data_IF_109121546418
#
_entry.id   IF_109121546418
#
_cell.length_a   1.000
_cell.length_b   1.000
_cell.length_c   1.000
_cell.angle_alpha   90.00
_cell.angle_beta   90.00
_cell.angle_gamma   90.00
#
_symmetry.space_group_name_H-M   'P 1'
#
loop_
_entity.id
_entity.type
_entity.pdbx_description
1 polymer ?
#
# COMPACT_ATOMS: atom_id res chain seq x y z
N UNK A 1 4.75 16.51 3.13
CA UNK A 1 6.07 17.20 4.42
C UNK A 1 6.04 17.82 5.51
N UNK A 2 6.53 16.81 6.46
CA UNK A 2 6.58 17.16 7.61
C UNK A 2 7.11 18.53 7.84
N UNK A 3 7.18 19.44 8.90
CA UNK A 3 7.55 20.98 8.70
C UNK A 3 9.20 20.61 8.93
N UNK A 4 9.80 19.69 9.65
CA UNK A 4 11.35 19.25 9.81
C UNK A 4 12.16 19.33 8.74
N UNK A 5 11.65 19.38 7.69
CA UNK A 5 13.34 19.05 6.57
C UNK A 5 13.37 17.59 6.29
N UNK A 6 12.92 16.68 7.12
CA UNK A 6 13.02 15.29 6.72
C UNK A 6 11.90 14.63 5.90
N UNK A 7 11.89 14.56 4.77
CA UNK A 7 11.14 14.06 4.08
C UNK A 7 11.57 12.45 4.36
N UNK A 8 10.51 11.32 4.51
CA UNK A 8 10.60 10.07 5.18
C UNK A 8 9.70 9.15 4.17
N UNK A 9 9.73 8.73 3.21
CA UNK A 9 8.55 8.32 2.55
C UNK A 9 8.11 6.40 2.75
N UNK A 10 6.90 6.42 3.49
CA UNK A 10 6.73 5.02 3.75
C UNK A 10 6.46 4.56 3.01
N UNK A 11 6.70 3.47 3.09
CA UNK A 11 6.77 1.86 1.81
C UNK A 11 5.88 1.03 2.69
N UNK A 12 4.92 0.15 2.27
CA UNK A 12 4.32 -0.80 2.90
C UNK A 12 4.12 -1.98 1.48
N UNK A 13 4.78 -3.51 1.72
CA UNK A 13 4.45 -4.40 0.80
C UNK A 13 3.17 -5.37 1.26
N UNK A 14 2.30 -5.42 0.44
CA UNK A 14 1.02 -6.38 0.91
C UNK A 14 1.42 -7.80 0.24
N UNK A 15 0.77 -9.10 0.50
CA UNK A 15 0.41 -9.90 -0.11
C UNK A 15 -0.91 -9.91 0.00
N UNK A 16 -1.32 -9.66 -1.28
CA UNK A 16 -3.22 -9.85 -1.49
C UNK A 16 -3.61 -11.57 -2.16
N UNK A 17 -4.37 -11.94 -1.35
CA UNK A 17 -4.98 -13.69 -1.58
C UNK A 17 -6.38 -13.62 -1.94
N UNK A 18 -7.21 -13.52 -3.44
CA UNK A 18 -8.96 -13.54 -3.05
C UNK A 18 -8.92 -14.56 -2.50
N UNK A 19 -9.91 -14.52 -1.69
CA UNK A 19 -11.02 -15.79 -0.81
C UNK A 19 -12.57 -15.81 -1.90
N UNK A 20 -13.51 -16.68 -0.90
CA UNK A 20 -14.69 -16.50 -1.72
C UNK A 20 -15.33 -15.44 -1.35
N UNK A 21 -15.22 -14.53 -0.51
CA UNK A 21 -16.09 -13.46 0.09
C UNK A 21 -15.53 -12.11 0.30
N UNK A 22 -14.34 -12.09 0.21
CA UNK A 22 -13.46 -11.07 0.10
C UNK A 22 -12.01 -11.32 0.43
N UNK A 23 -10.67 -10.00 -0.31
CA UNK A 23 -9.71 -10.40 -0.25
C UNK A 23 -8.83 -10.08 0.82
N UNK A 24 -8.00 -10.91 1.20
CA UNK A 24 -6.99 -11.17 2.25
C UNK A 24 -5.63 -10.40 2.14
N UNK A 25 -5.59 -9.45 2.81
CA UNK A 25 -4.23 -8.26 2.57
C UNK A 25 -3.38 -8.76 4.02
N UNK A 26 -2.09 -9.75 3.55
CA UNK A 26 -1.02 -9.86 3.93
C UNK A 26 0.03 -8.55 4.18
N UNK A 27 0.37 -7.63 5.55
CA UNK A 27 2.02 -7.40 5.75
C UNK A 27 3.00 -7.89 5.41
N UNK A 28 3.64 -7.58 4.59
CA UNK A 28 4.64 -9.06 4.80
C UNK A 28 6.35 -7.93 4.88
N UNK A 29 6.21 -6.58 4.16
CA UNK A 29 7.21 -5.74 4.54
C UNK A 29 6.74 -4.25 4.78
N UNK A 30 7.75 -3.46 5.95
CA UNK A 30 7.50 -2.10 5.78
C UNK A 30 8.88 -1.39 6.23
N UNK A 31 8.90 -0.69 5.37
CA UNK A 31 10.58 0.26 5.82
C UNK A 31 9.93 1.92 5.20
N UNK A 32 10.55 3.09 5.98
CA UNK A 32 11.03 4.08 5.29
C UNK A 32 12.00 4.16 4.41
N UNK A 33 11.84 5.00 3.22
CA UNK A 33 12.93 5.65 2.50
C UNK A 33 13.50 7.16 3.33
N UNK A 34 14.47 7.46 3.35
CA UNK A 34 15.07 8.84 4.48
C UNK A 34 15.93 9.76 3.15
N UNK A 35 15.07 9.91 2.30
CA UNK A 35 15.80 11.13 1.35
C UNK A 35 14.85 11.81 0.45
N UNK A 36 15.26 13.22 0.17
CA UNK A 36 14.12 13.85 -0.71
C UNK A 36 14.35 13.96 -2.04
N UNK A 37 15.19 13.20 -2.25
CA UNK A 37 15.76 13.47 -3.91
C UNK A 37 14.91 12.14 -4.59
N UNK A 38 13.90 12.82 -5.77
CA UNK A 38 12.85 11.85 -6.28
C UNK A 38 13.75 10.62 -6.86
N UNK A 39 14.52 10.65 -7.83
CA UNK A 39 15.00 9.83 -8.30
C UNK A 39 15.51 8.83 -7.76
N UNK A 40 15.89 8.82 -6.62
CA UNK A 40 16.91 7.56 -5.54
C UNK A 40 15.48 7.13 -4.63
N UNK A 41 14.33 8.02 -4.32
CA UNK A 41 13.41 7.37 -3.92
C UNK A 41 12.74 6.51 -4.83
N UNK A 42 12.37 6.80 -6.15
CA UNK A 42 11.58 6.17 -7.38
C UNK A 42 12.70 4.50 -7.65
N UNK A 43 13.94 5.10 -7.90
CA UNK A 43 14.99 3.62 -7.88
C UNK A 43 14.57 2.34 -6.85
N UNK A 44 14.65 3.52 -5.69
CA UNK A 44 14.24 2.10 -4.24
C UNK A 44 12.77 1.54 -4.31
N UNK A 45 12.23 2.43 -4.81
CA UNK A 45 10.30 1.73 -5.07
C UNK A 45 10.53 0.61 -6.69
N UNK A 46 11.15 1.05 -7.84
CA UNK A 46 10.94 0.11 -8.75
C UNK A 46 11.92 -1.32 -8.31
N UNK A 47 13.22 -0.88 -7.79
CA UNK A 47 13.57 -2.01 -7.02
C UNK A 47 12.48 -2.65 -5.86
N UNK A 48 12.30 -2.50 -5.09
CA UNK A 48 10.90 -3.05 -4.27
C UNK A 48 9.79 -3.92 -5.11
N UNK A 49 9.57 -2.97 -5.87
CA UNK A 49 8.42 -3.57 -7.22
C UNK A 49 9.18 -5.23 -7.73
N UNK A 50 10.70 -4.74 -8.25
CA UNK A 50 11.22 -6.24 -9.22
C UNK A 50 11.35 -7.42 -7.81
N UNK A 51 11.75 -7.20 -6.50
CA UNK A 51 12.12 -8.14 -5.71
C UNK A 51 10.68 -8.43 -4.95
N UNK A 52 9.43 -7.97 -5.08
CA UNK A 52 8.22 -8.66 -4.58
C UNK A 52 7.91 -9.16 -5.84
N UNK A 53 8.43 -8.52 -6.79
CA UNK A 53 7.44 -9.08 -8.29
C UNK A 53 6.13 -8.62 -8.12
N UNK A 54 5.76 -7.11 -7.37
CA UNK A 54 4.54 -6.19 -7.05
C UNK A 54 3.56 -5.95 -8.80
N UNK A 55 2.68 -6.57 -8.45
CA UNK A 55 1.26 -6.52 -9.96
C UNK A 55 0.90 -5.17 -9.41
N UNK A 56 0.83 -4.45 -8.22
CA UNK A 56 0.34 -2.76 -8.41
C UNK A 56 1.44 -2.01 -7.71
N UNK A 57 1.65 -1.09 -7.53
CA UNK A 57 2.41 -0.17 -6.69
C UNK A 57 1.52 1.16 -6.88
N UNK A 58 1.40 1.20 -5.52
CA UNK A 58 0.09 2.64 -5.23
C UNK A 58 1.20 3.80 -4.87
N UNK A 59 0.65 4.72 -4.79
CA UNK A 59 0.88 5.84 -4.13
C UNK A 59 0.15 7.30 -4.13
N UNK A 60 0.77 7.76 -3.23
CA UNK A 60 -0.25 9.18 -3.13
C UNK A 60 0.19 9.90 -3.79
N UNK A 61 -0.57 10.82 -5.19
CA UNK A 61 -0.54 11.54 -5.89
C UNK A 61 -0.18 13.06 -5.56
N UNK A 62 -1.17 13.36 -4.45
CA UNK A 62 -1.10 14.68 -3.65
C UNK A 62 -0.02 15.09 -3.41
N UNK A 63 0.00 16.73 -3.74
CA UNK A 63 1.76 17.50 -3.74
C UNK A 63 2.44 17.12 -4.71
N UNK A 64 3.35 16.65 -3.91
CA UNK A 64 4.58 16.03 -4.09
C UNK A 64 4.86 14.78 -5.06
N UNK A 65 3.47 13.92 -4.54
CA UNK A 65 3.40 12.46 -5.31
C UNK A 65 3.45 12.68 -6.67
N UNK A 66 2.89 14.14 -7.14
CA UNK A 66 2.65 13.72 -8.71
C UNK A 66 4.36 14.38 -9.14
N UNK A 67 4.88 14.85 -8.49
CA UNK A 67 6.64 14.69 -9.18
C UNK A 67 7.55 13.32 -9.49
N UNK A 68 6.71 12.96 -8.48
CA UNK A 68 7.05 11.59 -8.32
C UNK A 68 6.62 10.32 -9.45
N UNK A 69 5.70 10.50 -9.99
CA UNK A 69 5.45 10.05 -11.45
C UNK A 69 6.45 9.94 -11.96
N UNK A 70 6.83 11.00 -12.78
CA UNK A 70 7.96 11.25 -13.67
C UNK A 70 9.25 10.17 -13.42
N UNK A 71 9.30 10.06 -12.38
CA UNK A 71 10.69 9.36 -12.52
C UNK A 71 10.53 7.75 -12.42
N UNK A 72 9.05 7.58 -11.85
CA UNK A 72 8.29 5.95 -11.39
C UNK A 72 8.19 5.65 -13.21
N UNK A 73 8.12 6.38 -14.06
CA UNK A 73 7.41 6.40 -15.40
C UNK A 73 8.54 5.98 -16.49
N UNK A 74 9.39 7.03 -15.83
CA UNK A 74 10.87 7.23 -16.87
C UNK A 74 11.80 5.59 -16.29
N UNK A 75 12.64 5.62 -17.76
CA UNK A 75 13.58 4.49 -17.33
C UNK A 75 14.76 4.98 -16.11
N UNK A 76 15.73 4.50 -15.45
CA UNK A 76 16.69 5.03 -14.39
C UNK A 76 17.55 3.84 -14.33
N UNK A 77 18.68 4.37 -13.53
CA UNK A 77 20.19 3.64 -13.01
C UNK A 77 20.07 3.68 -11.58
N UNK A 78 20.40 2.13 -10.93
CA UNK A 78 20.88 2.52 -9.53
C UNK A 78 21.95 2.92 -9.21
N UNK A 79 22.78 3.14 -8.15
CA UNK A 79 23.87 3.44 -8.07
C UNK A 79 25.08 2.88 -8.33
N UNK A 80 24.79 1.58 -8.63
CA UNK A 80 25.88 0.68 -9.44
C UNK A 80 25.72 0.82 -11.38
N UNK A 81 24.71 1.93 -11.44
CA UNK A 81 24.53 2.02 -12.92
C UNK A 81 23.43 0.73 -13.68
N UNK A 82 22.68 -0.35 -12.94
CA UNK A 82 22.20 -1.30 -13.47
C UNK A 82 20.94 -0.77 -14.00
N UNK A 83 20.45 -0.96 -15.08
CA UNK A 83 19.07 -0.15 -15.23
C UNK A 83 17.83 -0.44 -14.96
N UNK A 84 17.19 0.27 -14.31
CA UNK A 84 16.03 0.48 -13.96
C UNK A 84 14.93 0.28 -14.49
N UNK A 85 13.92 -0.11 -14.88
CA UNK A 85 13.15 -0.17 -15.87
C UNK A 85 11.77 0.86 -15.29
N UNK A 86 11.10 1.65 -16.29
CA UNK A 86 9.98 2.59 -16.11
C UNK A 86 8.95 1.69 -15.40
N UNK A 87 8.13 2.28 -15.40
CA UNK A 87 6.63 1.05 -14.93
C UNK A 87 5.41 2.27 -15.46
N UNK A 88 4.19 1.69 -15.63
CA UNK A 88 3.83 2.19 -16.33
C UNK A 88 2.48 2.56 -15.56
N UNK A 89 1.50 4.15 -15.73
CA UNK A 89 0.61 3.96 -14.82
C UNK A 89 -0.62 3.66 -15.39
N UNK A 90 -1.72 3.52 -14.65
CA UNK A 90 -3.12 2.91 -14.42
C UNK A 90 -3.72 4.17 -15.04
N UNK A 91 -3.87 5.38 -14.39
CA UNK A 91 -4.80 6.68 -13.92
C UNK A 91 -3.68 7.69 -14.33
N UNK A 92 -3.05 7.79 -15.17
CA UNK A 92 -2.71 9.52 -15.21
C UNK A 92 -3.73 10.39 -14.86
N UNK A 93 -3.45 11.58 -14.81
CA UNK A 93 -4.41 12.85 -15.29
C UNK A 93 -4.31 13.21 -16.14
N UNK A 94 -5.38 13.43 -16.87
CA UNK A 94 -5.81 14.17 -18.16
C UNK A 94 -4.31 15.01 -18.37
N UNK A 95 -3.99 15.82 -17.60
CA UNK A 95 -2.95 16.77 -17.84
C UNK A 95 -1.64 16.17 -17.67
N UNK A 96 -1.32 14.77 -18.17
CA UNK A 96 -0.03 14.13 -17.76
C UNK A 96 0.09 12.97 -18.85
N UNK A 97 -1.36 12.60 -19.53
CA UNK A 97 -1.78 11.73 -20.20
C UNK A 97 -0.84 11.24 -21.16
N UNK A 98 -0.36 12.79 -22.07
CA UNK A 98 0.85 12.66 -23.14
C UNK A 98 2.11 12.97 -22.79
N UNK A 99 2.22 13.19 -21.73
CA UNK A 99 3.88 12.98 -21.15
C UNK A 99 4.55 11.84 -20.46
N UNK A 100 3.48 11.00 -20.01
CA UNK A 100 3.73 9.35 -19.57
C UNK A 100 4.49 8.43 -20.90
N UNK A 101 4.84 7.97 -20.40
CA UNK A 101 5.26 6.85 -21.76
C UNK A 101 4.26 5.65 -21.17
N UNK A 102 3.53 5.64 -22.36
CA UNK A 102 3.37 4.32 -22.14
C UNK A 102 3.71 2.71 -22.35
N UNK A 103 3.72 1.87 -21.29
CA UNK A 103 4.31 0.81 -21.44
C UNK A 103 2.78 -0.65 -21.43
N UNK A 104 3.42 -1.76 -22.10
CA UNK A 104 2.61 -2.84 -22.24
C UNK A 104 1.66 -3.54 -21.10
N UNK A 105 0.69 -3.62 -20.98
CA UNK A 105 -0.02 -4.15 -19.77
C UNK A 105 0.33 -4.75 -18.68
N UNK A 106 1.36 -5.38 -18.94
CA UNK A 106 1.71 -6.45 -17.87
C UNK A 106 2.99 -5.53 -16.72
N UNK A 107 3.24 -3.86 -17.56
CA UNK A 107 4.50 -4.01 -16.90
C UNK A 107 3.40 -1.96 -16.33
N UNK A 108 2.21 -2.23 -16.47
CA UNK A 108 1.24 -0.82 -16.69
C UNK A 108 0.80 -1.00 -14.73
N UNK A 109 1.15 -1.03 -13.83
CA UNK A 109 1.04 -1.53 -12.64
C UNK A 109 1.21 -0.35 -11.83
N UNK A 110 1.21 1.08 -12.07
CA UNK A 110 1.20 2.19 -11.01
C UNK A 110 0.21 3.21 -11.26
N UNK A 111 -0.59 2.56 -9.94
CA UNK A 111 -1.70 3.42 -9.42
C UNK A 111 -1.96 4.99 -8.45
N UNK A 112 -2.19 6.03 -8.65
CA UNK A 112 -2.11 7.35 -8.40
C UNK A 112 -3.70 7.01 -7.37
N UNK A 113 -3.22 7.16 -6.16
CA UNK A 113 -4.69 7.70 -5.25
C UNK A 113 -4.04 9.62 -4.96
N UNK A 114 -5.60 10.12 -4.90
CA UNK A 114 -5.47 11.19 -4.38
C UNK A 114 -6.80 11.06 -3.64
N UNK A 115 -6.86 11.31 -2.02
CA UNK A 115 -7.46 11.32 -1.34
C UNK A 115 -7.33 12.60 -0.74
N UNK A 116 -8.61 13.21 -1.18
CA UNK A 116 -9.65 14.65 -1.28
C UNK A 116 -11.38 14.28 -0.93
N UNK A 117 -12.00 15.02 -0.38
CA UNK A 117 -13.23 14.93 -0.25
C UNK A 117 -13.70 13.32 0.24
N UNK A 118 -14.93 13.01 -0.16
CA UNK A 118 -15.65 11.88 -0.45
C UNK A 118 -14.52 10.52 -0.94
N UNK A 119 -13.88 10.61 -1.28
CA UNK A 119 -13.03 9.38 -1.98
C UNK A 119 -12.00 9.45 -0.40
N UNK A 120 -11.68 10.40 -0.05
CA UNK A 120 -10.70 10.45 1.42
C UNK A 120 -11.67 9.53 2.50
N UNK A 121 -13.20 9.53 2.33
CA UNK A 121 -13.96 9.51 3.58
C UNK A 121 -14.49 7.46 3.17
N UNK A 122 -13.93 7.54 1.89
CA UNK A 122 -14.55 5.70 1.43
C UNK A 122 -13.33 5.19 1.76
N UNK A 123 -11.89 5.59 1.61
CA UNK A 123 -10.95 4.80 1.59
C UNK A 123 -10.94 4.62 3.16
N UNK A 124 -10.81 5.63 4.00
CA UNK A 124 -10.73 5.51 5.40
C UNK A 124 -11.99 4.42 5.72
N UNK A 125 -13.40 4.12 5.34
CA UNK A 125 -14.65 3.11 5.58
C UNK A 125 -13.93 2.62 5.09
N UNK A 126 -13.41 1.84 3.91
CA UNK A 126 -13.11 0.72 3.50
C UNK A 126 -12.38 0.12 3.96
N UNK A 127 -11.00 0.55 4.71
CA UNK A 127 -9.88 0.10 5.58
C UNK A 127 -10.19 -0.19 7.11
N UNK A 128 -11.31 0.22 7.78
CA UNK A 128 -11.76 0.34 8.94
C UNK A 128 -12.61 -1.31 8.84
N UNK A 129 -13.31 -1.17 7.43
CA UNK A 129 -14.64 -2.23 7.71
C UNK A 129 -13.34 -3.58 7.35
N UNK A 130 -11.99 -3.50 6.62
CA UNK A 130 -11.30 -4.60 6.19
C UNK A 130 -10.28 -5.25 7.55
N UNK A 131 -10.33 -4.20 8.83
CA UNK A 131 -9.86 -4.34 10.07
C UNK A 131 -10.88 -5.07 10.97
N UNK A 132 -12.39 -4.62 10.75
CA UNK A 132 -13.02 -5.37 11.84
C UNK A 132 -13.57 -6.59 11.20
N UNK A 133 -13.36 -7.08 9.59
CA UNK A 133 -13.70 -8.62 9.27
C UNK A 133 -12.58 -9.46 9.62
N UNK A 134 -11.27 -8.83 9.44
CA UNK A 134 -10.19 -9.58 10.13
C UNK A 134 -9.36 -10.17 8.58
N UNK A 135 -10.24 -9.02 7.50
CA UNK A 135 -9.02 -9.64 6.30
C UNK A 135 -7.57 -8.36 6.28
N UNK A 136 -7.31 -8.22 7.23
CA UNK A 136 -6.10 -7.39 7.18
C UNK A 136 -5.05 -8.41 8.25
N UNK A 137 -4.14 -8.86 7.70
CA UNK A 137 -3.01 -9.44 9.02
C UNK A 137 -1.81 -8.83 9.24
N UNK A 138 -1.87 -8.05 10.48
CA UNK A 138 -0.56 -7.45 10.51
C UNK A 138 0.84 -8.65 10.60
N UNK A 139 2.03 -7.87 10.45
CA UNK A 139 3.20 -8.76 11.11
C UNK A 139 2.95 -8.78 12.74
N UNK A 140 3.75 -9.76 13.28
CA UNK A 140 4.03 -9.61 14.65
C UNK A 140 4.61 -8.49 15.24
N UNK A 141 4.88 -8.28 16.33
CA UNK A 141 5.40 -7.19 16.79
C UNK A 141 7.47 -7.68 17.25
N UNK A 142 7.79 -6.49 17.11
CA UNK A 142 9.13 -6.66 17.17
C UNK A 142 9.83 -7.91 18.73
N UNK A 143 9.62 -7.69 19.68
CA UNK A 143 9.53 -8.34 20.50
C UNK A 143 9.26 -9.79 20.66
N UNK A 144 7.96 -9.95 19.81
CA UNK A 144 7.94 -11.34 19.76
C UNK A 144 8.45 -12.15 18.42
N UNK A 145 9.10 -10.99 17.30
CA UNK A 145 9.65 -11.82 16.26
C UNK A 145 11.25 -11.87 17.07
N UNK A 146 11.39 -11.28 17.61
CA UNK A 146 12.97 -11.71 18.19
C UNK A 146 12.83 -13.24 18.97
N UNK A 147 11.95 -13.01 19.92
CA UNK A 147 11.81 -14.89 20.57
C UNK A 147 11.47 -15.42 19.37
N UNK A 148 11.16 -15.80 18.04
CA UNK A 148 10.99 -16.62 17.28
C UNK A 148 12.24 -16.59 16.69
N UNK A 149 12.79 -15.67 16.01
CA UNK A 149 13.72 -15.77 15.54
C UNK A 149 15.20 -16.53 16.02
N UNK A 150 15.37 -16.02 17.51
CA UNK A 150 16.21 -16.40 18.44
C UNK A 150 16.57 -17.73 18.62
N UNK A 151 15.27 -18.60 18.55
CA UNK A 151 14.82 -20.35 18.42
C UNK A 151 15.53 -20.69 17.70
N UNK A 152 15.99 -20.01 15.83
CA UNK A 152 16.06 -20.45 14.55
C UNK A 152 17.90 -20.72 14.39
N UNK A 153 18.44 -22.00 14.22
CA UNK A 153 19.77 -21.77 14.26
C UNK A 153 20.02 -21.05 13.15
N UNK A 154 19.28 -20.84 12.11
CA UNK A 154 19.57 -20.41 11.16
C UNK A 154 20.01 -18.79 10.90
N UNK A 155 19.12 -18.06 11.50
CA UNK A 155 19.12 -16.87 12.24
C UNK A 155 20.32 -16.44 13.43
N UNK A 156 20.43 -17.24 14.36
CA UNK A 156 21.94 -17.21 15.26
C UNK A 156 22.94 -17.38 14.43
N UNK A 157 23.47 -17.79 13.55
CA UNK A 157 24.58 -17.99 12.91
C UNK A 157 24.48 -17.37 11.43
N UNK A 158 23.79 -16.40 11.06
CA UNK A 158 23.46 -15.23 10.42
C UNK A 158 24.28 -13.70 11.13
N UNK A 159 24.90 -13.15 10.35
CA UNK A 159 25.52 -11.99 10.42
C UNK A 159 24.69 -11.10 10.87
N UNK A 160 25.28 -9.80 11.46
CA UNK A 160 24.39 -8.69 12.29
C UNK A 160 23.88 -8.49 11.47
N UNK A 161 24.20 -8.02 10.16
CA UNK A 161 23.68 -7.04 8.90
C UNK A 161 22.37 -7.86 8.74
N UNK A 162 22.34 -9.48 8.17
CA UNK A 162 21.07 -10.05 7.75
C UNK A 162 20.30 -9.79 9.04
N UNK A 163 20.93 -10.26 10.29
CA UNK A 163 19.69 -10.06 10.63
C UNK A 163 18.93 -9.03 11.26
N UNK A 164 19.66 -7.88 11.28
CA UNK A 164 19.30 -6.44 10.97
C UNK A 164 18.20 -6.65 10.32
N UNK A 165 18.47 -6.78 8.85
CA UNK A 165 17.60 -6.69 7.64
C UNK A 165 16.72 -7.46 7.56
N UNK A 166 16.21 -8.30 8.31
CA UNK A 166 15.41 -9.37 8.69
C UNK A 166 14.64 -9.25 9.59
N UNK A 167 14.95 -7.93 11.08
CA UNK A 167 14.12 -8.29 11.98
C UNK A 167 13.54 -6.07 11.81
N UNK A 168 13.79 -5.48 10.37
CA UNK A 168 13.82 -4.12 10.48
C UNK A 168 12.39 -4.02 9.78
N UNK A 169 11.36 -4.90 9.28
CA UNK A 169 9.92 -5.00 9.10
C UNK A 169 9.32 -4.98 10.18
N UNK A 170 9.62 -5.71 11.40
CA UNK A 170 8.52 -5.96 12.79
C UNK A 170 8.78 -4.74 13.41
N UNK A 171 10.46 -3.99 13.43
CA UNK A 171 10.59 -2.83 14.21
C UNK A 171 9.82 -1.93 13.64
N UNK A 172 9.66 -1.93 11.96
CA UNK A 172 8.70 -0.62 10.89
C UNK A 172 7.00 -1.02 12.04
N UNK A 173 6.65 -2.13 12.26
CA UNK A 173 5.72 -2.72 12.28
C UNK A 173 5.01 -2.14 13.67
N UNK A 174 5.87 -1.95 14.88
CA UNK A 174 6.16 -1.53 16.10
C UNK A 174 5.68 0.13 15.59
N UNK A 175 6.71 0.72 14.95
CA UNK A 175 6.00 1.85 14.72
C UNK A 175 4.29 2.15 13.75
N UNK A 176 4.17 1.07 13.24
CA UNK A 176 2.61 1.29 12.73
C UNK A 176 1.78 0.97 13.50
N UNK A 177 2.16 -0.03 14.77
CA UNK A 177 1.15 0.24 15.36
C UNK A 177 0.78 1.30 16.58
N UNK A 178 1.85 2.03 16.62
CA UNK A 178 1.50 3.43 16.84
C UNK A 178 0.81 4.50 16.64
N UNK A 179 1.22 4.51 15.38
CA UNK A 179 0.69 4.73 14.11
C UNK A 179 -1.20 5.10 14.65
N UNK A 180 -1.31 3.48 14.23
CA UNK A 180 -2.75 3.47 14.44
C UNK A 180 -3.24 3.56 15.58
N UNK A 181 -2.88 3.39 16.47
CA UNK A 181 -3.48 3.58 18.38
C UNK A 181 -3.63 4.97 18.38
N UNK A 182 -3.20 5.80 17.27
CA UNK A 182 -2.72 7.23 17.76
C UNK A 182 -4.34 8.00 16.73
N UNK A 183 -4.84 6.96 16.10
CA UNK A 183 -5.83 7.43 15.38
C UNK A 183 -7.08 6.95 16.21
N UNK A 184 -8.17 8.35 16.30
CA UNK A 184 -9.44 8.66 16.46
C UNK A 184 -10.97 8.87 15.37
N UNK A 185 -11.69 7.46 15.55
CA UNK A 185 -12.40 8.47 14.20
C UNK A 185 -13.47 9.02 14.76
N UNK A 186 -13.74 10.05 14.56
CA UNK A 186 -14.77 11.32 14.79
C UNK A 186 -15.39 11.39 14.12
N UNK A 187 -17.12 11.06 14.44
CA UNK A 187 -17.95 11.04 13.33
C UNK A 187 -18.65 12.62 13.26
N UNK A 188 -18.43 13.28 12.17
CA UNK A 188 -19.07 14.34 11.99
C UNK A 188 -20.49 14.27 11.54
N UNK A 189 -20.91 14.22 12.62
CA UNK A 189 -22.23 14.05 12.09
C UNK A 189 -23.22 15.50 11.77
N UNK A 190 -23.52 15.90 11.00
CA UNK A 190 -24.72 16.98 10.72
C UNK A 190 -25.58 16.02 9.82
N UNK A 191 -26.64 15.64 10.15
CA UNK A 191 -28.12 15.13 9.90
C UNK A 191 -27.87 14.34 8.58
N UNK A 192 -27.56 14.58 7.35
CA UNK A 192 -27.48 14.73 6.44
C UNK A 192 -26.38 13.78 5.69
N UNK A 193 -25.22 13.64 6.00
CA UNK A 193 -24.12 13.23 5.51
C UNK A 193 -23.36 12.69 6.74
N UNK A 194 -22.72 11.26 6.56
CA UNK A 194 -22.12 10.39 7.50
C UNK A 194 -20.30 10.54 6.86
N UNK A 195 -19.99 11.20 7.01
CA UNK A 195 -18.51 11.89 7.21
C UNK A 195 -17.81 11.40 8.01
N UNK A 196 -16.90 9.90 7.97
CA UNK A 196 -16.08 9.46 9.12
C UNK A 196 -14.34 10.38 8.53
N UNK A 197 -14.23 11.08 9.56
CA UNK A 197 -13.28 11.64 9.89
C UNK A 197 -11.92 10.88 10.72
N UNK A 198 -10.57 10.71 10.49
CA UNK A 198 -9.74 10.14 11.63
C UNK A 198 -9.01 11.47 11.48
N UNK A 199 -9.05 11.66 12.84
CA UNK A 199 -8.35 12.69 14.30
C UNK A 199 -7.12 11.87 14.36
N UNK A 200 -5.68 12.55 14.12
CA UNK A 200 -4.77 12.39 14.93
C UNK A 200 -4.98 12.83 16.69
N UNK A 201 -4.88 11.80 17.62
CA UNK A 201 -4.60 12.10 18.96
C UNK A 201 -3.34 13.10 19.63
N UNK A 202 -2.12 12.55 18.93
CA UNK A 202 -0.79 13.05 19.81
C UNK A 202 -0.45 13.56 17.83
N UNK A 203 -0.25 15.14 17.64
CA UNK A 203 0.15 15.26 16.16
C UNK A 203 1.49 15.23 15.95
N UNK A 204 2.03 14.96 16.25
CA UNK A 204 3.83 14.45 16.79
C UNK A 204 4.15 13.60 15.87
N UNK A 205 2.66 12.32 16.35
CA UNK A 205 2.81 11.04 15.83
C UNK A 205 1.98 11.03 14.41
N UNK A 206 2.78 10.76 13.04
CA UNK A 206 2.55 10.80 11.72
C UNK A 206 1.87 9.81 11.51
N UNK A 207 1.08 9.33 10.39
CA UNK A 207 0.43 8.71 9.96
C UNK A 207 0.21 8.00 8.27
N UNK A 208 1.64 7.72 8.30
CA UNK A 208 2.25 7.34 7.05
C UNK A 208 2.04 5.79 6.71
N UNK A 209 2.80 5.05 7.35
CA UNK A 209 2.24 3.82 7.04
C UNK A 209 0.52 3.38 7.15
N UNK A 210 0.16 3.72 7.66
CA UNK A 210 -1.60 3.91 8.42
C UNK A 210 -2.36 4.30 6.54
N UNK A 211 -1.35 5.28 6.14
CA UNK A 211 -2.32 5.81 5.17
C UNK A 211 -1.86 5.51 3.62
N UNK A 212 -0.45 4.76 3.48
CA UNK A 212 0.22 3.50 2.64
C UNK A 212 -1.02 2.43 2.54
N UNK A 213 -1.25 1.95 3.38
CA UNK A 213 -2.22 0.87 4.04
C UNK A 213 -2.90 1.16 3.12
N UNK A 214 -3.73 1.96 3.68
CA UNK A 214 -5.20 1.75 3.52
C UNK A 214 -5.28 2.37 1.87
N UNK A 215 -4.39 3.19 0.99
CA UNK A 215 -4.47 3.84 -0.11
C UNK A 215 -4.28 2.28 -1.13
N UNK A 216 -3.30 1.51 -0.31
CA UNK A 216 -3.16 0.03 -1.36
C UNK A 216 -4.29 -1.13 -0.97
N UNK A 217 -4.92 -0.72 0.17
CA UNK A 217 -6.45 -1.68 0.03
C UNK A 217 -7.44 -1.06 -0.67
N UNK A 218 -7.24 -0.02 -0.62
CA UNK A 218 -8.89 0.79 -1.73
C UNK A 218 -7.90 0.71 -3.34
N UNK A 219 -6.83 0.69 -3.44
CA UNK A 219 -6.56 0.62 -4.73
C UNK A 219 -6.86 -0.76 -5.66
N UNK A 220 -6.57 -2.04 -4.73
CA UNK A 220 -6.46 -3.15 -4.90
C UNK A 220 -8.17 -3.55 -4.84
N UNK A 221 -8.87 -3.08 -4.09
CA UNK A 221 -10.35 -2.73 -4.03
C UNK A 221 -10.77 -2.80 -5.27
N UNK A 222 -10.66 -1.42 -5.63
CA UNK A 222 -11.68 -0.94 -6.79
C UNK A 222 -11.02 -1.42 -8.36
N UNK A 223 -9.22 -2.00 -8.20
CA UNK A 223 -9.19 -2.19 -9.51
C UNK A 223 -8.82 -3.64 -9.81
N UNK A 224 -8.86 -4.33 -8.57
CA UNK A 224 -8.52 -6.00 -8.41
C UNK A 224 -9.82 -6.95 -8.29
N UNK A 225 -10.27 -6.14 -6.70
CA UNK A 225 -11.34 -7.09 -6.40
C UNK A 225 -12.61 -7.49 -6.64
N UNK A 226 -13.12 -6.07 -6.94
CA UNK A 226 -14.11 -5.72 -7.68
C UNK A 226 -14.69 -6.61 -9.13
N UNK A 227 -13.35 -6.63 -9.78
CA UNK A 227 -13.45 -6.84 -11.28
C UNK A 227 -13.18 -8.48 -11.19
N UNK A 228 -12.57 -8.56 -10.30
CA UNK A 228 -12.87 -10.30 -9.51
C UNK A 228 -14.05 -10.66 -9.72
N UNK A 229 -14.57 -10.23 -8.57
CA UNK A 229 -15.98 -10.62 -8.28
C UNK A 229 -16.79 -10.60 -9.31
N UNK A 230 -16.83 -9.59 -9.95
CA UNK A 230 -17.97 -9.36 -11.01
C UNK A 230 -17.93 -10.25 -12.29
N UNK A 231 -16.93 -10.83 -12.66
CA UNK A 231 -16.46 -12.00 -13.36
C UNK A 231 -16.65 -12.89 -13.12
N UNK A 232 -16.51 -13.60 -11.68
CA UNK A 232 -16.97 -15.10 -11.34
C UNK A 232 -18.71 -14.62 -11.29
N UNK A 233 -19.11 -13.82 -10.60
CA UNK A 233 -20.71 -13.73 -11.28
C UNK A 233 -20.71 -13.90 -12.18
N UNK A 234 -21.14 -13.33 -13.17
CA UNK A 234 -21.01 -13.62 -14.71
C UNK A 234 -20.85 -15.42 -14.57
N UNK A 235 -19.96 -15.83 -14.07
CA UNK A 235 -19.68 -17.29 -14.29
C UNK A 235 -20.56 -18.41 -13.52
N UNK A 236 -21.44 -17.88 -12.91
CA UNK A 236 -22.00 -18.59 -12.05
C UNK A 236 -23.49 -18.49 -12.43
N UNK A 237 -23.99 -17.54 -13.05
CA UNK A 237 -25.11 -17.35 -13.35
C UNK A 237 -25.54 -17.49 -14.83
N UNK A 238 -26.09 -18.78 -15.21
CA UNK A 238 -26.41 -19.22 -16.30
C UNK A 238 -27.75 -19.50 -15.97
N UNK A 239 -28.99 -19.34 -16.77
CA UNK A 239 -30.29 -18.91 -16.47
C UNK A 239 -30.78 -20.43 -16.16
N UNK A 240 -29.96 -21.60 -17.05
CA UNK A 240 -30.40 -22.65 -16.67
C UNK A 240 -29.59 -23.77 -15.77
N UNK A 241 -28.67 -22.76 -14.66
CA UNK A 241 -28.50 -23.67 -13.74
C UNK A 241 -29.72 -23.07 -12.34
N UNK A 242 -30.64 -22.78 -12.88
CA UNK A 242 -31.68 -22.58 -11.71
C UNK A 242 -33.28 -23.42 -11.80
N UNK A 243 -33.51 -23.91 -10.81
CA UNK A 243 -34.31 -25.03 -11.59
C UNK A 243 -35.48 -23.94 -10.81
N UNK A 244 -36.63 -23.29 -10.67
CA UNK A 244 -37.62 -22.76 -9.99
C UNK A 244 -38.53 -24.47 -9.77
N UNK A 245 -38.95 -25.10 -9.22
CA UNK A 245 -40.03 -25.87 -8.76
C UNK A 245 -40.86 -25.22 -7.66
N UNK A 246 -41.88 -24.88 -8.12
CA UNK A 246 -43.62 -24.90 -7.39
C UNK A 246 -43.70 -25.85 -6.49
#
# INVERSE_FOLDING_TARGET
MAKDGSAKTAVVVLKVQPKEFFFTYSLVNLFTINTTDYEKISNIIKKTVFDYQAKMLVYDAGGIGAAMRDWINKESRDEFGMPLEGLGIINPPKSAEKDVFKYPNHKTICYEVKSAGDKGNQIHQLFFSRVSNGAIRFLIKSSEAIAKFSDMKGFQRSSNVLKEKKMRPYMFMDRMENELKNLEVTDTSDNVNKAMRIRRRNPKIQKDFFSATEYAIYAVNTHIELEHYSRNRRRKGRPEDYVLID
#
